data_IF_733669979508
#
_entry.id   IF_733669979508
#
_cell.length_a   1.000
_cell.length_b   1.000
_cell.length_c   1.000
_cell.angle_alpha   90.00
_cell.angle_beta   90.00
_cell.angle_gamma   90.00
#
_symmetry.space_group_name_H-M   'P 1'
#
loop_
_entity.id
_entity.type
_entity.pdbx_description
1 polymer ?
#
# COMPACT_ATOMS: atom_id res chain seq x y z
N UNK A 1 15.14 24.55 7.36
CA UNK A 1 15.34 23.12 6.95
C UNK A 1 14.08 22.53 6.51
N UNK A 2 13.14 21.82 5.07
CA UNK A 2 12.17 20.89 5.33
C UNK A 2 12.39 20.00 6.02
N UNK A 3 11.37 19.80 6.90
CA UNK A 3 10.92 18.02 7.31
C UNK A 3 10.41 16.92 6.51
N UNK A 4 10.86 15.76 6.76
CA UNK A 4 10.57 14.52 5.82
C UNK A 4 9.92 13.57 7.00
N UNK A 5 9.13 13.12 6.40
CA UNK A 5 8.29 11.93 7.31
C UNK A 5 7.78 11.21 6.15
N UNK A 6 7.96 9.85 6.64
CA UNK A 6 7.91 8.58 6.14
C UNK A 6 6.57 8.26 7.21
N UNK A 7 5.59 7.10 5.97
CA UNK A 7 4.19 7.53 6.75
C UNK A 7 4.38 5.66 6.42
N UNK A 8 3.97 4.41 6.57
CA UNK A 8 3.62 3.80 7.10
C UNK A 8 1.97 2.70 7.02
N UNK A 9 1.32 2.52 6.02
CA UNK A 9 -0.03 1.78 6.30
C UNK A 9 -0.41 0.61 6.33
N UNK A 10 -0.04 0.09 7.72
CA UNK A 10 0.49 -1.41 7.68
C UNK A 10 -1.07 -2.39 7.46
N UNK A 11 -0.84 -3.30 6.25
CA UNK A 11 -1.96 -3.90 5.77
C UNK A 11 -2.58 -3.70 4.71
N UNK A 12 -2.38 -1.98 4.47
CA UNK A 12 -2.92 -1.56 3.42
C UNK A 12 -2.09 -1.73 1.76
N UNK A 13 -2.58 -2.62 1.07
CA UNK A 13 -2.20 -2.64 -0.47
C UNK A 13 -3.26 -2.36 -1.38
N UNK A 14 -2.61 -2.77 -2.59
CA UNK A 14 -3.85 -2.64 -3.87
C UNK A 14 -4.04 -3.97 -4.22
N UNK A 15 -5.34 -4.48 -4.39
CA UNK A 15 -6.20 -5.01 -5.07
C UNK A 15 -7.29 -4.99 -5.63
N UNK A 16 -7.61 -5.58 -6.78
CA UNK A 16 -9.00 -5.37 -7.16
C UNK A 16 -9.66 -4.72 -6.55
N UNK A 17 -11.13 -4.21 -6.71
CA UNK A 17 -12.10 -3.58 -6.07
C UNK A 17 -13.39 -5.12 -6.07
N UNK A 18 -13.92 -5.43 -4.69
CA UNK A 18 -14.39 -6.12 -4.12
C UNK A 18 -15.45 -5.40 -2.99
N UNK A 19 -16.32 -6.35 -2.69
CA UNK A 19 -17.27 -6.28 -1.35
C UNK A 19 -16.32 -6.71 0.30
N UNK A 20 -15.50 -7.10 -0.48
CA UNK A 20 -14.33 -7.70 0.70
C UNK A 20 -13.25 -6.74 0.44
N UNK A 21 -12.85 -5.84 -0.14
CA UNK A 21 -12.10 -5.27 -0.42
C UNK A 21 -12.40 -4.31 0.53
N UNK A 22 -11.58 -4.12 1.97
CA UNK A 22 -11.97 -3.21 3.26
C UNK A 22 -11.50 -1.80 2.52
N UNK A 23 -10.45 -1.69 1.69
CA UNK A 23 -9.83 -0.34 1.22
C UNK A 23 -10.50 0.26 0.11
N UNK A 24 -11.42 -0.75 -0.98
CA UNK A 24 -11.67 -0.27 -2.07
C UNK A 24 -13.34 0.11 -1.43
N UNK A 25 -14.19 -0.60 -0.31
CA UNK A 25 -15.49 -0.01 0.60
C UNK A 25 -14.68 1.31 1.01
N UNK A 26 -13.87 1.66 1.68
CA UNK A 26 -13.99 2.70 2.50
C UNK A 26 -13.94 3.74 1.40
N UNK A 27 -14.30 5.19 2.64
CA UNK A 27 -14.13 6.61 1.95
C UNK A 27 -12.83 7.35 2.42
N UNK A 28 -12.11 7.16 1.64
CA UNK A 28 -10.27 7.70 1.72
C UNK A 28 -9.94 8.74 0.84
N UNK A 29 -10.88 10.16 1.20
CA UNK A 29 -10.63 11.71 0.43
C UNK A 29 -9.38 11.58 0.62
N UNK A 30 -8.43 11.45 1.74
CA UNK A 30 -7.00 12.07 1.73
C UNK A 30 -6.08 11.42 0.77
N UNK A 31 -6.30 10.06 1.13
CA UNK A 31 -5.38 9.09 0.53
C UNK A 31 -5.76 8.84 -1.46
N UNK A 32 -7.03 8.97 -1.90
CA UNK A 32 -7.27 9.53 -3.10
C UNK A 32 -6.99 10.44 -3.45
N UNK A 33 -7.03 11.81 -2.84
CA UNK A 33 -6.50 13.54 -3.29
C UNK A 33 -4.45 12.62 -3.38
N UNK A 34 -4.50 12.52 -2.21
CA UNK A 34 -2.32 11.89 -2.94
C UNK A 34 -2.76 11.43 -3.76
N UNK A 35 -3.00 10.31 -4.07
CA UNK A 35 -2.79 9.41 -5.51
C UNK A 35 -3.38 10.21 -6.56
N UNK A 36 -4.20 11.31 -6.88
CA UNK A 36 -4.93 11.76 -7.73
C UNK A 36 -3.97 12.94 -8.33
N UNK A 37 -3.21 13.28 -6.97
CA UNK A 37 -2.58 15.07 -7.23
C UNK A 37 -0.73 15.21 -7.27
N UNK A 38 -0.61 13.36 -6.92
CA UNK A 38 1.06 13.31 -6.37
C UNK A 38 1.87 12.53 -7.33
N UNK A 39 2.78 12.42 -7.49
CA UNK A 39 3.82 11.39 -7.92
C UNK A 39 3.34 10.37 -7.15
N UNK A 40 3.22 9.15 -7.63
CA UNK A 40 2.71 7.71 -7.03
C UNK A 40 3.28 6.65 -7.65
N UNK A 41 3.59 5.16 -7.15
CA UNK A 41 4.04 4.24 -8.05
C UNK A 41 3.51 2.76 -7.24
N UNK A 42 3.66 1.93 -7.50
CA UNK A 42 3.58 0.48 -6.66
C UNK A 42 4.81 -0.11 -6.50
N UNK A 43 5.27 -1.13 -5.27
CA UNK A 43 6.30 -1.53 -5.05
C UNK A 43 5.62 -3.14 -5.04
N UNK A 44 6.30 -4.34 -5.13
CA UNK A 44 6.48 -5.95 -4.67
C UNK A 44 6.39 -5.54 -3.02
N UNK A 45 5.93 -6.43 -2.24
CA UNK A 45 5.85 -6.21 -0.90
C UNK A 45 5.78 -7.73 -0.10
N UNK A 46 6.22 -8.63 -1.10
CA UNK A 46 6.26 -10.01 -0.82
C UNK A 46 7.05 -11.26 -1.88
N UNK A 47 7.22 -12.41 -1.43
CA UNK A 47 8.13 -13.29 -1.66
C UNK A 47 9.15 -12.94 -1.89
N UNK A 48 10.01 -12.75 -3.39
CA UNK A 48 11.65 -12.96 -3.29
C UNK A 48 12.02 -11.57 -3.52
N UNK A 49 10.86 -10.17 -3.55
CA UNK A 49 11.54 -9.24 -3.42
C UNK A 49 11.73 -8.19 -2.13
N UNK A 50 11.00 -8.86 -1.37
CA UNK A 50 11.47 -9.57 0.24
C UNK A 50 12.13 -10.26 0.77
N UNK A 51 12.97 -10.86 0.19
CA UNK A 51 13.80 -12.14 0.73
C UNK A 51 13.01 -13.41 1.04
N UNK A 52 11.80 -13.57 0.89
CA UNK A 52 11.02 -14.51 1.31
C UNK A 52 11.05 -15.85 0.06
N UNK A 53 10.35 -16.90 0.27
CA UNK A 53 10.14 -17.94 -0.43
C UNK A 53 9.07 -17.49 -1.95
N UNK A 54 8.96 -17.70 -2.71
CA UNK A 54 8.12 -17.49 -4.08
C UNK A 54 6.57 -17.42 -3.71
N UNK A 55 5.88 -16.83 -3.64
CA UNK A 55 4.35 -16.80 -3.25
C UNK A 55 4.09 -16.51 -1.52
N UNK A 56 5.12 -16.69 -1.13
CA UNK A 56 4.50 -16.02 0.31
C UNK A 56 4.68 -14.70 0.71
N UNK A 57 3.45 -14.43 1.08
CA UNK A 57 3.20 -13.46 1.58
C UNK A 57 4.21 -12.60 2.82
N UNK A 58 4.48 -11.28 2.25
CA UNK A 58 4.71 -10.41 3.49
C UNK A 58 4.42 -10.32 4.79
N UNK A 59 5.00 -9.53 5.76
CA UNK A 59 4.66 -9.30 7.68
C UNK A 59 5.06 -7.87 7.45
N UNK A 60 4.91 -7.51 8.99
CA UNK A 60 5.56 -6.42 9.64
C UNK A 60 6.77 -6.40 9.70
N UNK A 61 7.75 -7.05 9.55
CA UNK A 61 8.85 -7.73 10.38
C UNK A 61 9.90 -7.57 9.04
#
# INVERSE_FOLDING_TARGET
>A
MSKAVLVIMDGFGIAPASEYNAISVAKTPNIDKLFAENAYTQLSASGLDVGLPEGQMGNSE
#
